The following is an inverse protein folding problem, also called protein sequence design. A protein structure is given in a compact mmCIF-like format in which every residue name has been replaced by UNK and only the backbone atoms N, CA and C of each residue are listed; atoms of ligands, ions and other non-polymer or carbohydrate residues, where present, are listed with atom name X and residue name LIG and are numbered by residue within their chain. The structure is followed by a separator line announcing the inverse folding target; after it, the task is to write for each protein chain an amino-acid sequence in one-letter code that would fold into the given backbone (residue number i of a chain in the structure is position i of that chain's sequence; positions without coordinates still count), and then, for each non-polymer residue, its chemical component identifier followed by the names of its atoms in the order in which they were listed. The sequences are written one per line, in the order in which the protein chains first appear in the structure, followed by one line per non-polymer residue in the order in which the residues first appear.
data_IF_937524791417
#
_entry.id   IF_937524791417
#
_cell.length_a   1.000
_cell.length_b   1.000
_cell.length_c   1.000
_cell.angle_alpha   90.00
_cell.angle_beta   90.00
_cell.angle_gamma   90.00
#
_symmetry.space_group_name_H-M   'P 1'
#
loop_
_entity.id
_entity.type
_entity.pdbx_description
1 polymer ?
#
# COMPACT_ATOMS: atom_id res chain seq x y z
N UNK A 1 -13.06 12.50 -11.62
CA UNK A 1 -13.33 12.58 -10.59
C UNK A 1 -11.57 12.08 -10.30
N UNK A 2 -10.95 13.41 -9.57
CA UNK A 2 -9.82 13.11 -9.21
C UNK A 2 -9.35 12.15 -7.53
N UNK A 3 -8.66 11.19 -8.20
CA UNK A 3 -8.41 9.95 -6.97
C UNK A 3 -6.85 10.60 -6.38
N UNK A 4 -6.96 10.75 -5.43
CA UNK A 4 -5.59 10.66 -4.51
C UNK A 4 -4.49 9.46 -4.60
N UNK A 5 -3.48 9.52 -5.46
CA UNK A 5 -2.76 7.81 -5.40
C UNK A 5 -2.12 7.85 -4.50
N UNK A 6 -2.45 6.71 -3.38
CA UNK A 6 -1.80 6.37 -2.00
C UNK A 6 -0.93 5.27 -2.46
N UNK A 7 0.25 5.47 -1.91
CA UNK A 7 1.04 3.84 -1.79
C UNK A 7 0.90 3.32 0.08
N UNK A 8 1.08 2.33 0.22
CA UNK A 8 0.80 1.64 1.30
C UNK A 8 2.32 1.19 1.67
N UNK A 9 2.78 1.08 3.09
CA UNK A 9 4.30 0.74 3.87
C UNK A 9 4.13 0.23 4.52
N UNK A 10 3.94 -1.37 4.68
CA UNK A 10 3.82 -2.30 5.42
C UNK A 10 2.60 -2.90 5.20
N UNK A 11 2.40 -4.64 5.45
CA UNK A 11 1.44 -5.00 4.92
C UNK A 11 0.66 -5.81 6.43
N UNK A 12 -0.39 -5.76 6.99
CA UNK A 12 -1.07 -6.49 8.28
C UNK A 12 -2.81 -6.32 7.84
N UNK A 13 -3.31 -7.13 8.98
CA UNK A 13 -4.83 -6.86 8.72
C UNK A 13 -5.40 -6.13 8.97
N UNK A 14 -4.98 -4.58 9.18
CA UNK A 14 -5.76 -3.42 9.15
C UNK A 14 -5.49 -2.69 7.61
N UNK A 15 -4.41 -2.66 6.91
CA UNK A 15 -4.17 -2.94 5.87
C UNK A 15 -4.72 -3.35 4.50
N UNK A 16 -5.12 -4.58 4.77
CA UNK A 16 -6.20 -5.64 4.19
C UNK A 16 -8.03 -4.98 4.47
N UNK A 17 -7.93 -4.51 5.88
CA UNK A 17 -9.69 -4.11 5.67
C UNK A 17 -9.77 -2.67 5.13
N UNK A 18 -8.55 -1.96 5.61
CA UNK A 18 -8.23 -0.72 4.52
C UNK A 18 -8.71 -0.58 3.13
N UNK A 19 -8.22 -1.57 2.31
CA UNK A 19 -7.91 -1.89 1.03
C UNK A 19 -9.71 -1.99 0.60
N UNK A 20 -10.02 -3.59 1.43
CA UNK A 20 -11.25 -3.97 1.50
C UNK A 20 -12.45 -2.63 0.98
N UNK A 21 -12.50 -1.92 2.43
CA UNK A 21 -13.17 -0.60 2.28
C UNK A 21 -12.99 0.37 1.09
N UNK A 22 -12.23 0.76 0.36
CA UNK A 22 -11.91 1.05 -0.78
C UNK A 22 -12.67 0.37 -1.72
N UNK A 23 -12.72 -1.12 -1.84
CA UNK A 23 -12.97 -1.51 -3.40
C UNK A 23 -14.45 -1.55 -3.05
N UNK A 24 -14.64 -1.98 -1.68
CA UNK A 24 -16.46 -1.39 -1.13
C UNK A 24 -17.12 -0.39 -1.19
N UNK A 25 -16.26 0.23 -1.79
CA UNK A 25 -16.85 1.78 -2.09
C UNK A 25 -17.46 2.81 -1.17
N UNK A 26 -16.83 2.04 0.37
CA UNK A 26 -17.08 2.84 1.60
C UNK A 26 -15.89 4.17 1.99
N UNK A 27 -15.25 3.85 0.94
CA UNK A 27 -13.78 5.30 1.25
C UNK A 27 -13.85 6.03 -0.17
N UNK A 28 -14.04 6.88 -0.72
CA UNK A 28 -14.25 7.59 -1.84
C UNK A 28 -13.08 8.45 -2.05
N UNK A 29 -12.24 8.62 -3.44
CA UNK A 29 -11.41 9.28 -4.00
C UNK A 29 -9.86 9.53 -3.79
N UNK A 30 -9.90 7.99 -3.11
CA UNK A 30 -8.51 7.28 -2.94
C UNK A 30 -8.06 6.24 -3.37
N UNK A 31 -7.04 5.62 -4.59
CA UNK A 31 -6.97 4.72 -5.08
C UNK A 31 -5.16 4.20 -4.39
N UNK A 32 -5.49 3.05 -4.20
CA UNK A 32 -4.17 2.00 -3.28
C UNK A 32 -2.93 1.64 -4.85
N UNK A 33 -2.08 2.10 -5.11
CA UNK A 33 -1.76 1.88 -6.59
C UNK A 33 -0.23 1.54 -6.28
N UNK A 34 0.25 0.66 -4.96
CA UNK A 34 1.33 0.13 -5.09
C UNK A 34 1.67 0.19 -3.04
N UNK A 35 2.00 -1.00 -2.62
CA UNK A 35 2.25 -1.78 -1.37
C UNK A 35 3.98 -1.78 -1.67
N UNK A 36 4.68 -1.26 -0.29
CA UNK A 36 5.96 -1.84 0.17
C UNK A 36 5.87 -2.76 1.08
N UNK A 37 6.39 -3.80 1.46
CA UNK A 37 7.14 -4.55 2.64
C UNK A 37 8.48 -4.47 2.58
N UNK A 38 9.23 -4.93 3.36
CA UNK A 38 10.53 -5.27 3.92
C UNK A 38 10.62 -6.95 3.91
N UNK A 39 9.92 -7.67 4.30
CA UNK A 39 9.26 -8.64 4.02
C UNK A 39 9.06 -9.14 2.71
N UNK A 40 9.54 -9.70 2.14
CA UNK A 40 9.63 -10.44 0.77
C UNK A 40 8.69 -11.42 0.78
N UNK A 41 8.32 -12.29 1.69
CA UNK A 41 7.17 -13.07 2.03
C UNK A 41 6.02 -12.32 1.76
N UNK A 42 5.68 -11.34 2.28
CA UNK A 42 4.46 -10.69 2.05
C UNK A 42 4.06 -10.61 0.63
N UNK A 43 4.97 -10.57 -0.69
CA UNK A 43 4.64 -10.91 -1.83
C UNK A 43 3.28 -11.33 -2.42
N UNK A 44 3.81 -13.11 -1.54
CA UNK A 44 2.86 -14.06 -1.65
C UNK A 44 1.16 -13.48 -1.17
N UNK A 45 1.18 -12.45 -0.28
CA UNK A 45 0.09 -12.36 0.90
C UNK A 45 -0.51 -11.36 -0.30
N UNK A 46 0.08 -10.41 -0.62
CA UNK A 46 -0.39 -8.78 -1.56
C UNK A 46 -0.92 -9.65 -2.34
N UNK A 47 -0.19 -10.61 -3.31
CA UNK A 47 -0.58 -10.76 -4.96
C UNK A 47 -1.82 -12.01 -4.59
N UNK A 48 -2.05 -12.78 -3.28
CA UNK A 48 -3.44 -13.32 -2.92
C UNK A 48 -4.58 -12.44 -2.95
N UNK A 49 -4.71 -11.31 -2.02
CA UNK A 49 -5.30 -10.28 -2.10
C UNK A 49 -5.83 -9.64 -3.09
N UNK A 50 -4.90 -8.79 -3.19
CA UNK A 50 -4.84 -7.76 -4.66
C UNK A 50 -3.52 -8.04 -5.45
N UNK A 51 -3.90 -8.86 -6.39
CA UNK A 51 -2.78 -9.08 -7.89
C UNK A 51 -2.85 -7.89 -8.62
N UNK A 52 -3.52 -7.22 -8.68
CA UNK A 52 -3.81 -5.84 -9.81
C UNK A 52 -2.58 -4.57 -8.62
N UNK A 53 -2.54 -4.77 -7.65
CA UNK A 53 -1.48 -3.90 -6.70
C UNK A 53 -0.05 -3.84 -7.07
N UNK A 54 0.92 -3.06 -7.39
CA UNK A 54 2.41 -3.93 -7.55
C UNK A 54 2.70 -3.68 -5.82
N UNK A 55 3.48 -5.07 -5.78
CA UNK A 55 4.51 -4.98 -4.65
C UNK A 55 5.75 -4.58 -4.91
N UNK A 56 6.45 -3.97 -4.10
CA UNK A 56 7.64 -3.66 -3.70
C UNK A 56 8.43 -4.17 -2.43
N UNK A 57 9.65 -4.45 -2.42
CA UNK A 57 10.39 -4.70 -1.43
C UNK A 57 11.16 -3.80 -1.62
N UNK A 58 11.33 -2.60 -2.60
CA UNK A 58 12.55 -1.86 -2.00
C UNK A 58 11.89 0.09 -2.48
N UNK A 59 11.72 0.43 -1.27
CA UNK A 59 10.53 1.74 -1.08
C UNK A 59 11.32 2.86 -2.21
N UNK A 60 12.73 3.02 -2.35
CA UNK A 60 13.49 3.64 -3.06
C UNK A 60 12.38 3.38 -4.62
N UNK A 61 12.88 2.28 -4.82
CA UNK A 61 12.25 1.62 -6.59
C UNK A 61 10.88 1.74 -6.25
N UNK A 62 10.05 1.75 -5.33
CA UNK A 62 8.89 1.91 -5.65
C UNK A 62 8.46 3.76 -5.93
N UNK A 63 8.75 4.83 -4.80
CA UNK A 63 8.89 5.97 -5.18
C UNK A 63 9.36 6.50 -6.59
N UNK A 64 10.21 5.33 -7.27
CA UNK A 64 11.07 6.06 -8.13
C UNK A 64 9.59 5.41 -9.55
N UNK A 65 8.94 4.66 -9.47
CA UNK A 65 8.53 4.15 -10.72
C UNK A 65 7.12 4.51 -10.78
N UNK A 66 6.52 5.23 -9.48
CA UNK A 66 5.20 5.12 -8.82
C UNK A 66 5.05 6.96 -8.67
N UNK A 67 4.10 7.29 -9.39
CA UNK A 67 3.26 9.01 -9.39
C UNK A 67 2.28 8.58 -8.00
N UNK A 68 3.20 8.62 -6.71
CA UNK A 68 2.16 8.62 -5.74
C UNK A 68 2.29 9.91 -4.72
N UNK A 69 0.81 9.99 -4.37
CA UNK A 69 0.35 11.56 -3.99
C UNK A 69 0.67 11.77 -2.48
N UNK A 70 0.63 10.57 -1.74
CA UNK A 70 0.94 9.83 -0.80
C UNK A 70 1.12 8.77 -0.17
N UNK A 71 1.88 8.70 1.51
CA UNK A 71 2.38 7.49 1.68
C UNK A 71 1.59 6.98 3.16
N UNK A 72 0.63 6.19 3.24
CA UNK A 72 0.08 5.36 4.32
C UNK A 72 1.28 4.56 5.00
N UNK A 73 1.59 4.52 5.94
CA UNK A 73 2.96 3.52 6.91
C UNK A 73 1.81 3.32 8.07
N UNK A 74 1.60 1.87 7.64
CA UNK A 74 1.40 0.90 8.85
C UNK A 74 2.36 -0.40 9.78
N UNK A 75 3.40 0.18 9.49
CA UNK A 75 4.87 -0.65 10.16
C UNK A 75 4.53 -0.06 11.61
N UNK A 76 5.07 -0.76 12.95
CA UNK A 76 5.16 -0.63 14.30
C UNK A 76 5.73 0.72 14.66
N UNK A 77 5.42 1.38 15.24
CA UNK A 77 5.18 3.32 15.32
C UNK A 77 6.55 3.49 16.00
N UNK A 78 7.67 2.95 16.56
CA UNK A 78 9.39 3.32 16.68
C UNK A 78 9.41 3.71 15.16
N UNK A 79 9.06 2.74 13.72
CA UNK A 79 9.92 3.06 12.57
C UNK A 79 9.30 4.33 11.67
N UNK A 80 8.07 4.59 11.99
CA UNK A 80 7.40 5.90 11.41
C UNK A 80 8.50 6.94 11.21
N UNK A 81 9.05 7.24 11.72
CA UNK A 81 10.29 8.50 11.58
C UNK A 81 11.39 8.27 10.30
N UNK A 82 11.74 6.95 10.64
CA UNK A 82 13.24 6.29 9.70
C UNK A 82 12.89 5.96 8.61
#
# INVERSE_FOLDING_TARGET
MVFQKVAIVGWNQEVNAYISFLKDGLIENVEVIAIYDKDKSMKRVVNYHYPEIPFYHDYKEMMRKETVDAVLSFHPSLLHTR
#
